data_IF_378676322063
#
_entry.id   IF_378676322063
#
_cell.length_a   1.000
_cell.length_b   1.000
_cell.length_c   1.000
_cell.angle_alpha   90.00
_cell.angle_beta   90.00
_cell.angle_gamma   90.00
#
_symmetry.space_group_name_H-M   'P 1'
#
loop_
_entity.id
_entity.type
_entity.pdbx_description
1 polymer ?
#
# COMPACT_ATOMS: atom_id res chain seq x y z
N UNK A 1 28.13 3.03 -19.25
CA UNK A 1 29.45 2.91 -18.76
C UNK A 1 30.38 2.01 -18.82
N UNK A 2 31.46 2.28 -19.20
CA UNK A 2 32.73 1.26 -20.19
C UNK A 2 33.23 1.01 -18.83
N UNK A 3 33.84 -0.41 -18.72
CA UNK A 3 34.60 -0.95 -17.80
C UNK A 3 35.53 -1.95 -18.62
N UNK A 4 37.05 -1.52 -18.06
CA UNK A 4 38.24 -1.65 -18.30
C UNK A 4 38.16 -3.36 -18.02
N UNK A 5 38.99 -4.05 -18.99
CA UNK A 5 39.30 -5.57 -18.63
C UNK A 5 40.50 -5.80 -17.69
N UNK A 6 41.02 -4.49 -17.37
CA UNK A 6 41.93 -4.76 -16.14
C UNK A 6 41.32 -4.83 -14.64
N UNK A 7 40.43 -4.58 -14.47
CA UNK A 7 39.53 -3.94 -13.56
C UNK A 7 39.41 -5.44 -12.23
N UNK A 8 40.13 -4.96 -11.16
CA UNK A 8 40.00 -5.76 -10.21
C UNK A 8 38.93 -6.89 -9.95
N UNK A 9 37.91 -6.46 -9.75
CA UNK A 9 36.55 -6.52 -9.92
C UNK A 9 35.99 -7.86 -10.49
N UNK A 10 36.37 -7.79 -11.94
CA UNK A 10 36.47 -8.67 -13.22
C UNK A 10 37.53 -9.85 -12.78
N UNK A 11 38.08 -10.16 -11.80
CA UNK A 11 39.18 -11.16 -11.52
C UNK A 11 39.29 -11.70 -10.49
N UNK A 12 37.92 -11.75 -9.45
CA UNK A 12 37.17 -12.20 -8.29
C UNK A 12 37.51 -11.28 -7.20
N UNK A 13 38.13 -10.15 -7.53
CA UNK A 13 38.10 -8.88 -6.60
C UNK A 13 36.67 -8.55 -5.96
N UNK A 14 36.61 -7.34 -5.35
CA UNK A 14 35.24 -6.97 -4.39
C UNK A 14 34.44 -6.41 -5.46
N UNK A 15 32.86 -6.68 -5.45
CA UNK A 15 32.53 -5.70 -6.57
C UNK A 15 31.88 -4.46 -6.34
N UNK A 16 31.98 -3.78 -7.49
CA UNK A 16 31.73 -2.02 -7.68
C UNK A 16 30.59 -1.68 -6.65
N UNK A 17 30.29 -0.52 -5.53
CA UNK A 17 29.13 -0.33 -4.81
C UNK A 17 28.76 0.98 -6.02
N UNK A 18 27.90 1.07 -6.02
CA UNK A 18 26.72 2.17 -6.61
C UNK A 18 25.72 2.71 -5.45
N UNK A 19 26.43 4.41 -5.52
CA UNK A 19 25.67 5.17 -4.83
C UNK A 19 24.90 6.12 -5.84
N UNK A 20 23.54 6.14 -5.12
CA UNK A 20 22.53 7.44 -5.91
C UNK A 20 22.13 7.74 -4.64
N UNK A 21 21.79 9.09 -4.92
CA UNK A 21 20.87 9.99 -4.34
C UNK A 21 19.69 9.86 -4.85
N UNK A 22 18.32 10.06 -4.08
CA UNK A 22 17.11 10.29 -4.49
C UNK A 22 16.24 11.23 -3.45
N UNK A 23 15.51 11.88 -3.82
CA UNK A 23 14.15 12.32 -3.20
C UNK A 23 13.40 11.30 -4.13
N UNK A 24 12.94 10.49 -4.43
CA UNK A 24 11.94 9.65 -5.21
C UNK A 24 12.15 9.17 -4.15
N UNK A 25 10.30 8.58 -4.41
CA UNK A 25 9.49 7.45 -3.44
C UNK A 25 10.05 6.23 -3.26
N UNK A 26 10.08 5.64 -4.52
CA UNK A 26 11.02 4.21 -4.72
C UNK A 26 12.21 4.34 -6.14
N UNK A 27 13.73 4.01 -5.96
CA UNK A 27 14.27 3.36 -7.40
C UNK A 27 14.30 1.84 -7.22
N UNK A 28 14.54 1.83 -8.50
CA UNK A 28 15.09 0.34 -9.02
C UNK A 28 16.03 0.60 -9.74
N UNK A 29 16.73 -0.54 -9.26
CA UNK A 29 18.34 -0.60 -9.95
C UNK A 29 18.54 -1.39 -10.71
N UNK A 30 18.42 -1.67 -12.21
CA UNK A 30 18.94 -2.30 -13.44
C UNK A 30 19.87 -2.73 -13.89
N UNK A 31 20.76 -3.34 -13.85
CA UNK A 31 22.24 -3.60 -14.36
C UNK A 31 21.87 -4.63 -15.70
N UNK A 32 22.53 -4.16 -16.42
CA UNK A 32 22.54 -4.59 -17.99
C UNK A 32 21.34 -5.88 -18.26
N UNK A 33 19.97 -4.93 -17.78
CA UNK A 33 18.57 -5.70 -17.57
C UNK A 33 18.21 -6.76 -16.79
N UNK A 34 18.82 -6.66 -15.73
CA UNK A 34 18.30 -7.66 -14.60
C UNK A 34 19.03 -6.61 -13.15
N UNK A 35 17.11 -6.68 -12.26
CA UNK A 35 17.31 -6.06 -11.29
C UNK A 35 18.27 -6.58 -9.97
N UNK A 36 19.19 -5.43 -9.43
CA UNK A 36 20.21 -5.53 -8.98
C UNK A 36 20.02 -4.83 -7.62
N UNK A 37 18.55 -4.43 -7.71
CA UNK A 37 18.57 -3.66 -6.29
C UNK A 37 17.44 -2.72 -6.18
N UNK A 38 16.53 -2.29 -5.10
CA UNK A 38 15.55 -1.14 -4.96
C UNK A 38 15.97 -0.78 -3.79
N UNK A 39 15.44 0.66 -3.37
CA UNK A 39 15.36 1.83 -2.32
C UNK A 39 14.19 2.27 -2.24
N UNK A 40 13.51 2.22 -1.32
CA UNK A 40 12.26 3.50 -0.77
C UNK A 40 12.39 4.10 0.25
N UNK A 41 11.64 5.66 -0.09
CA UNK A 41 11.67 6.58 1.24
C UNK A 41 10.70 6.26 2.35
N UNK A 42 10.14 7.04 2.79
CA UNK A 42 9.04 7.42 4.17
C UNK A 42 8.72 8.75 3.36
N UNK A 43 7.22 8.38 4.28
CA UNK A 43 6.62 9.65 3.85
C UNK A 43 7.10 10.84 4.39
N UNK A 44 7.83 10.55 5.93
CA UNK A 44 8.68 11.57 6.68
C UNK A 44 10.04 11.88 5.82
N UNK A 45 11.07 11.13 6.16
CA UNK A 45 11.93 11.05 5.01
C UNK A 45 12.13 10.56 3.76
N UNK A 46 12.02 11.85 3.00
CA UNK A 46 11.61 11.09 1.49
C UNK A 46 12.94 11.06 0.75
N UNK A 47 14.10 12.05 1.05
CA UNK A 47 15.80 11.44 0.45
C UNK A 47 16.07 10.60 0.94
N UNK A 48 16.39 9.86 0.19
CA UNK A 48 17.17 8.20 0.78
C UNK A 48 18.76 8.44 -0.29
N UNK A 49 19.72 7.68 0.20
CA UNK A 49 20.70 7.31 -0.13
C UNK A 49 20.83 5.67 -0.24
N UNK A 50 20.40 5.50 -1.61
CA UNK A 50 20.95 3.65 -2.16
C UNK A 50 22.94 3.66 -2.25
N UNK A 51 22.96 2.57 -1.62
CA UNK A 51 24.01 1.69 -1.72
C UNK A 51 24.36 0.65 -1.84
N UNK A 52 24.43 -0.09 -3.02
CA UNK A 52 24.58 -1.26 -3.22
C UNK A 52 25.59 -1.89 -4.24
N UNK A 53 26.50 -3.21 -4.06
CA UNK A 53 27.47 -3.46 -4.81
C UNK A 53 26.49 -4.33 -6.47
N UNK A 54 27.10 -4.20 -7.31
CA UNK A 54 26.46 -4.09 -8.69
C UNK A 54 27.73 -4.82 -9.74
N UNK A 55 27.10 -6.10 -10.43
CA UNK A 55 27.73 -6.84 -10.92
C UNK A 55 27.60 -5.94 -12.71
N UNK A 56 29.62 -5.83 -13.02
CA UNK A 56 29.70 -5.36 -14.16
C UNK A 56 30.55 -6.07 -15.09
N UNK A 57 30.51 -6.07 -16.31
CA UNK A 57 31.28 -6.84 -17.19
C UNK A 57 32.20 -6.05 -17.94
N UNK A 58 33.66 -6.54 -18.27
CA UNK A 58 34.23 -5.97 -18.99
C UNK A 58 33.57 -5.07 -20.62
N UNK A 59 33.59 -3.86 -20.50
CA UNK A 59 33.28 -3.14 -21.95
C UNK A 59 31.96 -2.16 -21.36
N UNK A 60 30.99 -2.29 -22.33
CA UNK A 60 29.83 -0.81 -22.44
C UNK A 60 28.49 -1.78 -21.15
N UNK A 61 28.74 -1.34 -20.58
CA UNK A 61 27.49 -1.24 -18.95
C UNK A 61 26.65 -1.06 -19.35
N UNK A 62 24.97 -1.24 -19.21
CA UNK A 62 24.02 -0.47 -19.20
C UNK A 62 23.31 -0.27 -17.82
N UNK A 63 23.22 0.80 -16.94
CA UNK A 63 22.60 1.19 -15.78
C UNK A 63 21.50 1.76 -16.21
N UNK A 64 20.49 1.20 -15.61
CA UNK A 64 18.52 1.78 -15.68
C UNK A 64 18.09 2.22 -14.30
N UNK A 65 17.92 2.90 -14.33
CA UNK A 65 17.67 3.68 -12.53
C UNK A 65 15.68 4.02 -13.00
N UNK A 66 15.03 3.21 -12.82
CA UNK A 66 13.39 3.10 -12.50
C UNK A 66 13.06 3.74 -11.58
N UNK A 67 12.92 5.67 -11.48
CA UNK A 67 12.14 6.55 -10.44
C UNK A 67 10.65 6.35 -10.17
N UNK A 68 9.94 6.01 -9.47
CA UNK A 68 8.72 6.15 -9.01
C UNK A 68 8.75 7.28 -8.05
N UNK A 69 7.43 7.41 -8.23
CA UNK A 69 6.48 8.41 -7.59
C UNK A 69 5.12 7.73 -6.97
N UNK A 70 5.18 7.96 -5.45
CA UNK A 70 3.74 7.75 -4.82
C UNK A 70 2.92 8.69 -4.37
N UNK A 71 2.67 9.49 -5.39
CA UNK A 71 2.01 10.84 -4.85
C UNK A 71 2.86 11.78 -4.91
N UNK A 72 2.23 13.27 -4.67
CA UNK A 72 2.85 13.97 -4.68
C UNK A 72 2.88 14.71 -3.36
N UNK A 73 3.71 15.91 -3.05
CA UNK A 73 3.37 16.65 -1.80
C UNK A 73 2.19 17.43 -1.85
N UNK A 74 1.59 17.18 -0.42
CA UNK A 74 0.07 18.24 -0.33
C UNK A 74 0.45 19.07 1.07
N UNK A 75 1.20 18.88 1.47
CA UNK A 75 1.45 20.28 3.00
C UNK A 75 2.26 20.28 2.85
N UNK A 76 3.06 21.17 3.42
CA UNK A 76 4.39 22.02 3.88
C UNK A 76 4.10 23.69 3.27
N UNK A 77 5.60 24.10 3.67
CA UNK A 77 5.94 25.85 3.01
C UNK A 77 6.67 25.35 1.67
N UNK A 78 6.13 26.14 0.57
CA UNK A 78 6.64 25.72 -1.06
C UNK A 78 7.11 24.36 -1.08
N UNK A 79 5.39 23.64 -0.81
CA UNK A 79 5.98 22.35 -0.89
C UNK A 79 5.67 21.91 -3.12
N UNK A 80 5.56 23.00 -3.81
CA UNK A 80 5.38 22.73 -4.89
C UNK A 80 7.03 22.77 -5.53
N UNK A 81 8.10 23.96 -5.05
CA UNK A 81 9.14 23.55 -5.21
C UNK A 81 10.01 22.14 -4.78
N UNK A 82 9.44 21.08 -4.07
CA UNK A 82 10.29 20.47 -3.25
C UNK A 82 10.22 18.82 -4.76
N UNK A 83 11.52 18.85 -5.36
CA UNK A 83 12.23 17.90 -6.48
C UNK A 83 11.73 16.61 -6.05
N UNK A 84 11.43 15.76 -6.82
CA UNK A 84 11.40 14.52 -6.98
C UNK A 84 11.84 14.01 -7.77
N UNK A 85 12.66 12.84 -7.69
CA UNK A 85 13.73 12.09 -8.64
C UNK A 85 14.96 11.59 -7.94
N UNK A 86 15.83 11.20 -9.08
CA UNK A 86 17.24 11.02 -8.90
C UNK A 86 17.60 12.51 -9.03
N UNK A 87 18.72 12.83 -7.80
CA UNK A 87 19.58 13.30 -7.28
C UNK A 87 21.25 13.44 -7.47
N UNK A 88 21.71 14.32 -8.01
CA UNK A 88 23.22 14.58 -7.97
C UNK A 88 23.61 14.10 -6.55
N UNK A 89 24.65 13.80 -5.91
CA UNK A 89 25.60 12.42 -7.11
C UNK A 89 24.83 11.49 -7.35
N UNK A 90 25.34 10.46 -8.23
CA UNK A 90 25.16 9.23 -8.61
C UNK A 90 26.57 8.59 -8.87
N UNK A 91 27.33 8.07 -8.28
CA UNK A 91 28.35 7.68 -8.13
C UNK A 91 28.85 6.58 -8.09
N UNK A 92 29.91 5.52 -8.79
CA UNK A 92 30.60 4.32 -8.40
C UNK A 92 31.86 4.47 -8.06
N UNK A 93 31.89 3.46 -6.42
CA UNK A 93 33.10 3.05 -6.24
C UNK A 93 33.24 2.06 -6.49
N UNK A 94 34.81 1.78 -5.76
CA UNK A 94 35.83 0.55 -6.62
C UNK A 94 35.75 -0.28 -7.44
N UNK A 95 36.26 1.36 -8.26
CA UNK A 95 37.28 0.63 -9.69
C UNK A 95 38.42 0.90 -9.37
N UNK A 96 39.46 0.64 -10.27
CA UNK A 96 40.98 0.86 -10.14
C UNK A 96 41.10 2.16 -10.02
N UNK A 97 40.87 3.18 -11.14
CA UNK A 97 40.73 4.79 -10.62
C UNK A 97 40.11 5.07 -9.53
N UNK A 98 39.48 4.50 -8.34
CA UNK A 98 39.19 4.84 -7.69
C UNK A 98 37.25 4.96 -7.67
N UNK A 99 37.20 6.18 -7.38
CA UNK A 99 35.61 7.11 -8.00
C UNK A 99 35.31 7.55 -9.30
N UNK A 100 34.23 7.04 -9.42
CA UNK A 100 33.81 7.80 -10.91
C UNK A 100 32.55 7.85 -10.91
N UNK A 101 31.93 9.52 -11.14
CA UNK A 101 30.81 10.19 -10.78
C UNK A 101 30.03 9.93 -12.41
N UNK A 102 29.22 9.66 -12.38
CA UNK A 102 28.45 9.33 -12.88
C UNK A 102 26.99 10.30 -13.30
N UNK A 103 27.02 11.65 -12.23
CA UNK A 103 26.32 12.50 -12.88
C UNK A 103 26.33 13.43 -13.96
N UNK A 104 27.98 13.80 -14.56
CA UNK A 104 28.07 14.50 -15.48
C UNK A 104 28.10 13.75 -17.11
N UNK A 105 27.65 12.12 -16.58
CA UNK A 105 27.65 11.70 -17.90
C UNK A 105 25.96 12.17 -18.76
N UNK A 106 26.69 11.18 -20.17
CA UNK A 106 25.12 11.36 -20.68
C UNK A 106 24.10 10.60 -20.13
N UNK A 107 22.85 10.84 -19.89
CA UNK A 107 21.90 10.62 -19.32
C UNK A 107 20.69 10.15 -20.18
N UNK A 108 20.25 9.19 -20.69
CA UNK A 108 18.44 8.85 -21.32
C UNK A 108 17.48 8.87 -20.66
N UNK A 109 16.29 9.41 -20.86
CA UNK A 109 15.18 9.30 -20.11
C UNK A 109 14.17 8.81 -20.97
N UNK A 110 12.90 7.75 -20.19
CA UNK A 110 11.79 7.52 -20.78
C UNK A 110 10.75 7.84 -19.76
N UNK A 111 9.76 8.51 -20.81
CA UNK A 111 8.59 8.35 -19.48
C UNK A 111 7.93 7.13 -19.35
N UNK A 112 7.05 6.64 -18.26
CA UNK A 112 6.53 5.63 -18.25
C UNK A 112 7.05 4.33 -18.60
N UNK A 113 6.00 3.59 -18.27
CA UNK A 113 6.34 2.04 -18.64
C UNK A 113 5.82 1.96 -20.22
N UNK A 114 6.53 0.78 -21.04
CA UNK A 114 6.00 0.65 -22.02
C UNK A 114 4.76 -0.79 -21.98
N UNK A 115 4.06 -1.17 -21.09
CA UNK A 115 3.15 -1.81 -20.88
C UNK A 115 2.02 -0.31 -20.57
N UNK A 116 2.46 0.33 -20.40
CA UNK A 116 1.80 1.90 -20.63
C UNK A 116 1.46 2.62 -21.48
N UNK A 117 2.47 2.87 -22.19
CA UNK A 117 2.38 3.22 -23.85
C UNK A 117 1.85 2.24 -24.84
N UNK A 118 1.65 0.93 -24.31
CA UNK A 118 0.87 -0.38 -25.27
C UNK A 118 -0.40 -0.21 -25.14
N UNK A 119 -1.13 0.50 -23.95
CA UNK A 119 -2.36 0.65 -22.92
C UNK A 119 -3.14 -0.71 -22.92
N UNK A 120 -2.24 -1.19 -21.96
CA UNK A 120 -1.99 -2.77 -22.19
C UNK A 120 -3.24 -3.18 -21.16
N UNK A 121 -3.74 -2.17 -20.49
CA UNK A 121 -4.44 -2.37 -19.33
C UNK A 121 -6.37 -1.88 -19.98
N UNK A 122 -6.52 -1.67 -21.32
CA UNK A 122 -7.69 -1.60 -22.17
C UNK A 122 -8.23 -2.21 -22.77
N UNK A 123 -9.24 -2.87 -22.82
CA UNK A 123 -9.80 -3.68 -23.27
C UNK A 123 -9.79 -3.50 -25.22
N UNK A 124 -10.19 -2.62 -25.11
CA UNK A 124 -9.53 -2.05 -26.99
C UNK A 124 -8.43 -1.78 -27.15
N UNK A 125 -8.11 -2.14 -28.17
CA UNK A 125 -6.91 -2.21 -28.86
C UNK A 125 -5.78 -2.48 -28.25
N UNK A 126 -5.51 -3.39 -27.56
CA UNK A 126 -4.65 -4.43 -27.42
C UNK A 126 -3.71 -4.69 -28.35
N UNK A 127 -2.72 -4.18 -28.58
CA UNK A 127 -1.44 -4.81 -29.39
C UNK A 127 -1.20 -5.72 -29.04
N UNK A 128 -0.53 -6.92 -30.24
CA UNK A 128 -0.54 -8.17 -29.78
C UNK A 128 0.83 -8.14 -29.09
N UNK A 129 1.06 -8.65 -28.05
CA UNK A 129 1.88 -9.35 -27.20
C UNK A 129 1.38 -10.60 -26.23
N UNK A 130 2.52 -11.63 -26.92
CA UNK A 130 2.40 -12.90 -26.30
C UNK A 130 2.18 -12.69 -24.54
N UNK A 131 1.02 -13.02 -24.71
CA UNK A 131 0.89 -13.59 -23.23
C UNK A 131 1.58 -14.62 -22.03
N UNK A 132 1.72 -14.88 -20.96
CA UNK A 132 2.34 -16.11 -20.80
C UNK A 132 1.57 -16.61 -20.03
N UNK A 133 1.25 -17.81 -19.10
CA UNK A 133 0.95 -18.93 -18.27
C UNK A 133 1.21 -18.04 -16.84
N UNK A 134 0.12 -17.67 -15.80
CA UNK A 134 0.64 -17.28 -14.65
C UNK A 134 1.31 -18.03 -14.06
N UNK A 135 1.97 -19.50 -14.28
CA UNK A 135 1.90 -20.34 -13.31
C UNK A 135 3.31 -20.58 -13.95
N UNK A 136 3.62 -19.99 -14.70
CA UNK A 136 5.52 -19.78 -14.91
C UNK A 136 5.86 -18.35 -13.89
N UNK A 137 5.36 -17.58 -13.63
CA UNK A 137 5.59 -16.32 -12.71
C UNK A 137 5.52 -16.76 -11.62
N UNK A 138 5.02 -17.90 -11.25
CA UNK A 138 5.02 -18.20 -9.50
C UNK A 138 6.03 -19.08 -9.26
N UNK A 139 6.59 -19.51 -10.10
CA UNK A 139 8.01 -20.17 -10.26
C UNK A 139 9.25 -19.06 -10.50
N UNK A 140 9.28 -17.95 -10.85
CA UNK A 140 10.07 -17.22 -11.27
C UNK A 140 9.36 -15.83 -11.10
N UNK A 141 9.00 -15.30 -9.58
CA UNK A 141 8.50 -14.40 -9.74
C UNK A 141 9.17 -13.06 -10.48
N UNK A 142 9.30 -12.16 -11.59
CA UNK A 142 9.94 -10.97 -12.29
C UNK A 142 9.50 -9.77 -11.67
N UNK A 143 10.55 -8.83 -11.28
CA UNK A 143 9.52 -7.06 -11.32
C UNK A 143 8.99 -6.73 -12.42
N UNK A 144 8.28 -5.74 -12.47
CA UNK A 144 7.93 -5.29 -13.60
C UNK A 144 7.08 -5.63 -14.44
N UNK A 145 6.12 -7.04 -13.81
CA UNK A 145 4.95 -7.78 -14.66
C UNK A 145 3.93 -7.20 -14.94
N UNK A 146 3.08 -7.55 -15.83
CA UNK A 146 1.63 -7.36 -16.11
C UNK A 146 1.06 -8.61 -16.08
N UNK A 147 0.01 -8.97 -14.90
CA UNK A 147 -0.70 -10.37 -15.01
C UNK A 147 -2.39 -9.81 -15.92
N UNK A 148 -3.35 -9.87 -16.34
CA UNK A 148 -4.63 -10.46 -16.74
C UNK A 148 -5.35 -11.38 -16.66
N UNK A 149 -6.31 -11.27 -16.33
CA UNK A 149 -7.41 -12.42 -16.24
C UNK A 149 -9.02 -11.62 -16.25
N UNK A 150 -9.35 -12.68 -16.86
CA UNK A 150 -10.86 -12.16 -16.92
C UNK A 150 -11.92 -12.78 -15.93
N UNK A 151 -12.92 -11.93 -15.32
CA UNK A 151 -13.58 -12.71 -14.41
C UNK A 151 -15.26 -12.65 -14.29
N UNK A 152 -15.99 -12.85 -13.79
CA UNK A 152 -17.65 -12.91 -13.57
C UNK A 152 -17.64 -12.28 -12.10
N UNK A 153 -19.05 -11.12 -12.15
CA UNK A 153 -19.16 -10.42 -11.44
C UNK A 153 -19.69 -11.09 -9.82
N UNK A 154 -19.04 -11.14 -9.09
CA UNK A 154 -20.34 -11.71 -7.94
C UNK A 154 -21.72 -11.64 -7.48
N UNK A 155 -22.71 -12.25 -7.45
CA UNK A 155 -23.64 -12.17 -6.46
C UNK A 155 -24.23 -11.29 -5.51
N UNK A 156 -25.16 -10.91 -5.41
CA UNK A 156 -25.45 -9.24 -4.35
C UNK A 156 -25.13 -8.08 -4.77
N UNK A 157 -25.71 -7.57 -3.54
CA UNK A 157 -25.06 -5.82 -3.72
C UNK A 157 -23.94 -5.91 -2.68
N UNK A 158 -23.19 -6.20 -2.38
CA UNK A 158 -22.48 -6.22 -0.95
C UNK A 158 -21.60 -5.33 -1.66
N UNK A 159 -20.53 -4.19 -0.85
CA UNK A 159 -19.12 -3.53 -1.31
C UNK A 159 -18.15 -4.90 -1.82
N UNK A 160 -17.51 -4.91 -2.77
CA UNK A 160 -16.42 -5.82 -3.32
C UNK A 160 -15.40 -5.18 -3.27
N UNK A 161 -14.39 -6.01 -2.33
CA UNK A 161 -12.41 -4.99 -2.49
C UNK A 161 -12.05 -6.58 -3.26
N UNK A 162 -10.60 -5.85 -3.73
CA UNK A 162 -9.73 -6.78 -3.70
C UNK A 162 -8.90 -7.23 -2.99
N UNK A 163 -8.38 -8.47 -2.44
CA UNK A 163 -7.52 -9.00 -1.54
C UNK A 163 -6.43 -9.48 -2.45
N UNK A 164 -5.56 -8.35 -1.95
CA UNK A 164 -3.97 -8.58 -2.65
C UNK A 164 -3.01 -9.15 -1.74
N UNK A 165 -3.61 -9.86 -1.24
CA UNK A 165 -2.30 -11.09 -0.28
C UNK A 165 -1.91 -11.33 -1.46
N UNK A 166 -0.48 -11.50 -1.05
CA UNK A 166 0.43 -12.50 -1.66
C UNK A 166 1.20 -11.44 -3.20
N UNK A 167 0.55 -10.64 -3.23
CA UNK A 167 1.42 -9.19 -4.19
C UNK A 167 2.53 -8.17 -3.27
N UNK A 168 3.05 -7.75 -3.99
CA UNK A 168 3.75 -6.57 -3.64
C UNK A 168 3.76 -5.38 -3.88
N UNK A 169 3.53 -4.21 -4.52
CA UNK A 169 3.58 -2.74 -5.26
C UNK A 169 2.88 -3.05 -6.54
N UNK A 170 1.94 -2.00 -6.97
CA UNK A 170 1.52 -1.62 -8.91
C UNK A 170 0.43 -0.49 -8.68
N UNK A 171 0.18 -1.23 -9.69
CA UNK A 171 -1.61 -0.51 -10.49
C UNK A 171 -2.69 -1.49 -10.39
N UNK A 172 -3.54 -1.63 -10.09
CA UNK A 172 -4.49 -2.32 -10.64
C UNK A 172 -6.17 -1.47 -11.37
N UNK A 173 -6.13 -2.51 -12.82
CA UNK A 173 -7.21 -1.74 -13.34
C UNK A 173 -8.54 -2.42 -13.45
N UNK A 174 -9.63 -2.76 -13.51
CA UNK A 174 -10.46 -3.48 -14.09
C UNK A 174 -11.87 -2.84 -14.91
N UNK A 175 -11.40 -3.48 -16.25
CA UNK A 175 -12.11 -2.80 -17.20
C UNK A 175 -12.03 -1.32 -18.19
N UNK A 176 -10.44 -0.95 -17.90
CA UNK A 176 -9.61 -0.32 -18.26
C UNK A 176 -9.97 0.88 -17.26
N UNK A 177 -10.78 0.56 -15.88
CA UNK A 177 -10.79 1.86 -14.81
C UNK A 177 -10.03 1.67 -13.57
N UNK A 178 -9.16 2.63 -13.39
CA UNK A 178 -8.17 2.48 -12.39
C UNK A 178 -8.80 1.90 -10.96
N UNK A 179 -8.54 1.33 -10.53
CA UNK A 179 -9.13 0.76 -8.90
C UNK A 179 -7.85 1.81 -8.07
N UNK A 180 -6.64 1.75 -8.26
CA UNK A 180 -5.77 2.62 -7.16
C UNK A 180 -4.21 2.06 -7.58
N UNK A 181 -3.48 2.49 -6.87
CA UNK A 181 -2.48 1.89 -6.53
C UNK A 181 -2.82 1.00 -5.37
N UNK A 182 -1.99 -0.42 -5.33
CA UNK A 182 -1.49 -0.84 -4.39
C UNK A 182 -0.01 -0.99 -3.44
N UNK A 183 0.00 -1.55 -2.80
CA UNK A 183 1.30 -1.53 -1.49
C UNK A 183 1.17 -2.17 -0.34
N UNK A 184 1.71 -3.32 -0.42
CA UNK A 184 1.12 -4.24 0.59
C UNK A 184 2.33 -4.64 1.84
N UNK A 185 3.01 -3.76 2.11
CA UNK A 185 3.66 -2.95 2.76
C UNK A 185 3.51 -3.33 4.22
N UNK A 186 4.34 -3.94 5.00
CA UNK A 186 4.10 -4.20 6.29
C UNK A 186 3.88 -2.88 7.13
N UNK A 187 2.97 -2.38 8.27
CA UNK A 187 2.71 -1.50 8.80
C UNK A 187 3.36 -1.67 9.80
N UNK A 188 4.11 -0.63 10.31
CA UNK A 188 5.14 -0.37 11.78
C UNK A 188 3.99 0.79 12.36
N UNK A 189 4.78 0.08 13.68
CA UNK A 189 4.14 1.12 14.58
C UNK A 189 4.53 0.23 16.43
N UNK A 190 3.66 1.22 16.56
CA UNK A 190 3.02 0.78 18.43
C UNK A 190 1.78 0.80 18.51
N UNK A 191 1.47 -0.73 18.27
CA UNK A 191 -0.09 -0.87 18.16
C UNK A 191 -1.00 -1.70 19.70
N UNK A 192 -0.58 -0.98 20.28
CA UNK A 192 -1.00 -1.11 22.02
C UNK A 192 -2.28 -0.89 22.16
N UNK A 193 -2.89 -1.52 23.49
CA UNK A 193 -4.21 -0.84 24.20
C UNK A 193 -4.13 0.63 24.02
N UNK A 194 -5.27 1.30 23.89
CA UNK A 194 -5.42 2.53 23.88
C UNK A 194 -7.01 3.14 24.39
N UNK A 195 -7.07 3.90 25.35
CA UNK A 195 -8.01 5.13 25.64
C UNK A 195 -8.91 5.29 25.41
N UNK A 196 -9.72 5.74 25.78
CA UNK A 196 -10.86 7.43 25.05
C UNK A 196 -10.22 8.17 25.68
N UNK A 197 -9.81 8.08 27.24
CA UNK A 197 -9.39 9.08 28.54
C UNK A 197 -7.96 9.73 27.89
N UNK A 198 -8.10 10.90 27.67
CA UNK A 198 -6.84 11.92 28.28
C UNK A 198 -6.91 12.16 27.05
N UNK A 199 -5.68 13.02 26.45
CA UNK A 199 -5.41 13.98 24.80
C UNK A 199 -5.66 12.63 23.80
N UNK A 200 -6.25 12.89 23.18
CA UNK A 200 -6.06 11.87 21.94
C UNK A 200 -4.90 12.93 20.81
N UNK A 201 -3.60 11.57 20.25
CA UNK A 201 -3.04 12.17 19.46
C UNK A 201 -2.91 11.26 18.71
N UNK A 202 -2.70 11.71 17.71
CA UNK A 202 -2.51 10.39 15.86
C UNK A 202 -2.10 9.09 16.22
N UNK A 203 -1.34 9.37 16.83
CA UNK A 203 -0.65 7.77 17.11
C UNK A 203 -1.18 6.98 18.40
N UNK A 204 -2.13 7.57 18.85
CA UNK A 204 -2.50 6.89 20.39
C UNK A 204 -3.43 5.43 20.03
N UNK A 205 -3.90 5.13 19.11
CA UNK A 205 -4.79 4.19 18.53
C UNK A 205 -4.64 3.63 17.33
N UNK A 206 -3.50 3.43 17.04
CA UNK A 206 -2.93 2.44 16.06
C UNK A 206 -3.26 1.05 16.02
N UNK A 207 -3.92 0.65 14.98
CA UNK A 207 -4.08 -0.88 15.00
C UNK A 207 -3.51 -1.26 13.43
N UNK A 208 -3.34 -2.78 13.21
CA UNK A 208 -2.49 -3.50 11.90
C UNK A 208 -1.14 -3.45 11.90
N UNK A 209 -0.35 -2.93 13.04
CA UNK A 209 0.66 -2.95 12.85
C UNK A 209 1.42 -4.67 12.84
N UNK A 210 2.20 -5.04 12.24
CA UNK A 210 2.41 -6.18 11.36
C UNK A 210 1.81 -6.98 10.25
N UNK A 211 0.43 -6.15 9.81
CA UNK A 211 -0.50 -6.48 8.90
C UNK A 211 0.25 -5.32 7.60
N UNK A 212 -0.04 -6.10 6.01
CA UNK A 212 -0.15 -4.96 5.06
C UNK A 212 -0.83 -3.73 5.39
N UNK A 213 -0.64 -2.22 4.98
CA UNK A 213 -0.33 -1.70 5.19
C UNK A 213 -2.17 -0.84 4.98
N UNK A 214 -2.46 -1.79 3.47
CA UNK A 214 -3.75 -1.93 3.01
C UNK A 214 -3.76 -3.02 2.47
N UNK A 215 -4.73 -4.46 2.75
CA UNK A 215 -4.93 -5.49 1.85
C UNK A 215 -6.01 -5.63 0.68
N UNK A 216 -6.85 -4.66 1.60
CA UNK A 216 -8.44 -4.61 0.63
C UNK A 216 -8.30 -3.52 -0.32
N UNK A 217 -8.43 -3.42 -1.14
CA UNK A 217 -8.33 -2.52 -2.55
C UNK A 217 -9.99 -2.23 -3.20
N UNK A 218 -10.78 -1.55 -2.18
CA UNK A 218 -12.13 -1.15 -2.84
C UNK A 218 -11.70 0.13 -3.96
N UNK A 219 -12.53 0.37 -4.57
CA UNK A 219 -13.41 1.41 -5.67
C UNK A 219 -15.00 1.05 -4.79
N UNK A 220 -15.73 2.51 -5.48
CA UNK A 220 -17.59 2.44 -5.23
C UNK A 220 -17.58 1.46 -6.63
N UNK A 221 -17.78 -0.11 -6.60
CA UNK A 221 -17.75 -0.32 -7.48
C UNK A 221 -19.78 -0.62 -7.69
N UNK A 222 -20.27 0.65 -7.30
CA UNK A 222 -21.67 0.41 -7.99
C UNK A 222 -21.93 -0.26 -9.50
N UNK A 223 -22.50 -1.36 -9.46
CA UNK A 223 -22.78 -2.30 -9.96
C UNK A 223 -23.13 -1.58 -11.90
N UNK A 224 -22.52 -0.03 -11.89
CA UNK A 224 -22.74 0.07 -13.52
C UNK A 224 -21.19 0.12 -14.28
N UNK A 225 -19.77 -0.31 -13.06
CA UNK A 225 -18.91 -0.74 -14.06
C UNK A 225 -18.36 -2.04 -14.29
N UNK A 226 -19.36 -2.81 -13.36
CA UNK A 226 -18.89 -4.15 -13.71
C UNK A 226 -20.08 -4.90 -14.51
N UNK A 227 -19.61 -5.73 -15.59
CA UNK A 227 -20.85 -6.40 -16.40
C UNK A 227 -20.77 -7.82 -15.71
N UNK A 228 -21.70 -8.63 -15.75
CA UNK A 228 -22.53 -10.07 -15.38
C UNK A 228 -21.19 -10.43 -15.39
N UNK A 229 -20.52 -10.66 -17.02
CA UNK A 229 -19.54 -11.81 -17.13
C UNK A 229 -18.21 -11.25 -17.87
N UNK A 230 -16.92 -11.48 -18.17
CA UNK A 230 -15.99 -11.49 -18.79
C UNK A 230 -15.38 -9.65 -18.23
N UNK A 231 -15.53 -9.29 -17.31
CA UNK A 231 -14.87 -8.20 -16.58
C UNK A 231 -13.14 -8.65 -16.61
N UNK A 232 -12.24 -7.26 -17.44
CA UNK A 232 -11.54 -7.62 -17.98
C UNK A 232 -10.56 -7.23 -16.31
N UNK A 233 -9.99 -7.93 -15.43
CA UNK A 233 -8.57 -7.04 -14.20
C UNK A 233 -7.15 -7.36 -15.00
N UNK A 234 -6.65 -5.80 -14.82
CA UNK A 234 -5.09 -6.50 -15.51
C UNK A 234 -4.59 -5.56 -14.16
N UNK A 235 -3.31 -5.93 -13.97
CA UNK A 235 -2.51 -5.94 -12.46
C UNK A 235 -0.71 -5.70 -12.78
N UNK A 236 -0.67 -4.55 -12.94
CA UNK A 236 0.86 -4.31 -12.93
C UNK A 236 1.40 -4.51 -11.43
N UNK A 237 2.42 -5.21 -11.42
CA UNK A 237 3.20 -5.77 -10.49
C UNK A 237 4.73 -4.98 -10.40
N UNK A 238 5.26 -3.96 -9.63
CA UNK A 238 6.43 -3.23 -10.15
C UNK A 238 7.70 -4.28 -9.17
N UNK A 239 7.04 -5.11 -8.17
CA UNK A 239 8.65 -5.59 -7.32
C UNK A 239 8.06 -7.31 -7.54
N UNK A 240 7.63 -7.99 -7.73
CA UNK A 240 7.30 -9.40 -7.83
C UNK A 240 6.09 -9.92 -6.61
N UNK A 241 5.02 -10.83 -6.98
CA UNK A 241 4.31 -10.83 -6.15
C UNK A 241 3.36 -12.22 -6.74
N UNK A 242 2.57 -12.92 -5.96
CA UNK A 242 2.32 -14.55 -6.51
C UNK A 242 0.47 -14.08 -6.80
N UNK A 243 0.50 -13.78 -8.42
CA UNK A 243 -0.95 -13.45 -9.09
C UNK A 243 -2.35 -14.54 -8.28
N UNK A 244 -1.67 -15.52 -7.90
CA UNK A 244 -2.99 -16.86 -7.65
C UNK A 244 -3.57 -16.47 -6.31
N UNK A 245 -3.02 -15.59 -5.29
CA UNK A 245 -3.32 -15.70 -3.66
C UNK A 245 -4.19 -14.51 -4.27
N UNK A 246 -4.63 -13.16 -5.24
CA UNK A 246 -5.91 -12.36 -5.47
C UNK A 246 -6.95 -13.21 -5.44
N UNK A 247 -7.50 -12.39 -4.87
CA UNK A 247 -9.02 -12.35 -4.74
C UNK A 247 -10.06 -11.64 -4.67
N UNK A 248 -11.28 -11.57 -5.24
CA UNK A 248 -12.53 -10.61 -4.90
C UNK A 248 -13.33 -11.20 -3.75
N UNK A 249 -13.64 -10.30 -2.86
CA UNK A 249 -13.90 -10.46 -1.08
C UNK A 249 -14.91 -9.84 -1.41
N UNK A 250 -16.44 -9.91 -0.41
CA UNK A 250 -17.09 -9.00 -0.19
C UNK A 250 -17.00 -9.02 0.80
N UNK A 251 -17.52 -7.28 1.59
CA UNK A 251 -17.63 -6.83 2.68
C UNK A 251 -19.00 -6.95 3.63
N UNK A 252 -19.03 -8.37 4.49
CA UNK A 252 -20.02 -8.44 5.29
C UNK A 252 -19.72 -7.58 6.52
N UNK A 253 -20.89 -6.91 7.37
CA UNK A 253 -20.48 -6.92 9.00
C UNK A 253 -21.00 -7.36 9.50
N UNK A 254 -20.21 -8.49 10.03
CA UNK A 254 -20.75 -10.02 11.06
C UNK A 254 -21.42 -9.23 12.71
N UNK A 255 -20.96 -8.49 12.83
CA UNK A 255 -21.15 -8.19 14.52
C UNK A 255 -20.74 -6.36 14.96
N UNK A 256 -21.42 -5.87 15.30
CA UNK A 256 -21.38 -4.56 15.41
C UNK A 256 -21.40 -4.64 17.19
N UNK A 257 -20.80 -3.78 17.85
CA UNK A 257 -20.51 -3.52 19.20
C UNK A 257 -20.86 -2.05 19.60
N UNK A 258 -21.40 -1.53 20.91
CA UNK A 258 -21.26 0.11 21.34
C UNK A 258 -21.44 -0.40 22.94
N UNK A 259 -20.71 0.40 23.14
CA UNK A 259 -20.38 0.96 24.56
C UNK A 259 -20.82 2.23 24.94
N UNK A 260 -21.59 2.03 26.17
CA UNK A 260 -22.03 3.66 26.18
C UNK A 260 -21.82 3.83 27.82
N UNK A 261 -21.09 4.77 28.50
CA UNK A 261 -21.34 5.39 29.62
C UNK A 261 -22.48 6.12 30.24
N UNK A 262 -22.71 6.08 31.38
CA UNK A 262 -24.06 6.81 31.74
C UNK A 262 -23.84 8.27 31.79
N UNK A 263 -22.45 8.70 31.89
CA UNK A 263 -22.36 9.79 31.36
C UNK A 263 -21.23 10.81 30.06
N UNK A 264 -21.77 9.94 28.84
CA UNK A 264 -21.11 9.87 27.67
C UNK A 264 -21.93 10.92 27.20
N UNK A 265 -21.10 11.72 26.77
CA UNK A 265 -21.22 13.35 26.67
C UNK A 265 -21.95 12.89 25.05
N UNK A 266 -22.85 14.23 24.95
CA UNK A 266 -23.68 14.39 23.55
C UNK A 266 -23.29 15.90 23.17
N UNK A 267 -23.68 15.88 21.97
CA UNK A 267 -23.36 17.41 21.50
C UNK A 267 -24.32 18.81 21.85
N UNK A 268 -25.27 18.22 22.86
CA UNK A 268 -25.97 19.45 23.50
C UNK A 268 -25.47 19.22 25.26
N UNK A 269 -24.05 18.53 25.83
CA UNK A 269 -23.80 18.64 26.86
C UNK A 269 -22.60 18.59 27.26
N UNK A 270 -21.60 19.63 25.62
CA UNK A 270 -20.30 20.18 25.88
C UNK A 270 -19.94 20.96 26.82
N UNK A 271 -21.25 21.85 27.22
CA UNK A 271 -20.97 23.11 28.05
C UNK A 271 -21.09 22.39 29.39
N UNK A 272 -19.99 21.81 29.96
CA UNK A 272 -20.15 21.49 30.97
C UNK A 272 -19.64 22.41 32.87
N UNK A 273 -19.18 23.41 32.19
CA UNK A 273 -18.91 24.24 33.03
C UNK A 273 -19.47 26.09 33.09
N UNK A 274 -20.92 25.75 33.01
CA UNK A 274 -21.53 27.30 32.99
C UNK A 274 -22.81 26.94 33.97
N UNK A 275 -22.23 27.60 35.16
CA UNK A 275 -22.96 28.13 36.77
C UNK A 275 -24.66 27.78 36.34
N UNK A 276 -24.95 26.62 37.80
CA UNK A 276 -25.81 26.70 38.09
C UNK A 276 -27.06 26.40 38.15
N UNK A 277 -27.16 26.01 36.82
CA UNK A 277 -28.18 25.59 36.69
C UNK A 277 -28.38 23.92 36.45
N UNK A 278 -28.84 23.18 36.94
CA UNK A 278 -29.40 21.60 36.66
C UNK A 278 -30.00 21.48 35.52
N UNK A 279 -29.05 20.87 34.47
CA UNK A 279 -29.28 20.80 33.18
C UNK A 279 -30.21 18.98 33.14
N UNK A 280 -30.97 18.78 32.74
CA UNK A 280 -31.94 17.54 32.34
C UNK A 280 -30.85 16.36 32.31
N UNK A 281 -30.55 15.49 32.69
CA UNK A 281 -29.98 14.45 32.17
C UNK A 281 -30.39 13.75 31.40
N UNK A 282 -30.31 13.52 29.79
CA UNK A 282 -30.59 13.13 28.82
C UNK A 282 -30.06 11.45 28.62
N UNK A 283 -31.05 10.53 29.08
CA UNK A 283 -30.26 9.02 29.19
C UNK A 283 -29.46 9.04 27.90
N UNK A 284 -28.20 8.19 27.57
CA UNK A 284 -27.62 7.76 26.94
C UNK A 284 -28.07 7.03 26.08
N UNK A 285 -28.42 6.96 24.64
CA UNK A 285 -29.00 6.01 23.60
C UNK A 285 -28.01 5.50 22.56
N UNK A 286 -28.25 4.29 22.12
CA UNK A 286 -27.62 3.59 21.32
C UNK A 286 -28.40 3.05 19.90
N UNK A 287 -28.08 3.98 18.62
CA UNK A 287 -29.57 3.61 17.60
C UNK A 287 -28.10 3.04 16.49
N UNK A 288 -28.74 1.73 16.38
CA UNK A 288 -28.44 0.56 15.30
C UNK A 288 -29.36 0.45 13.86
N UNK A 289 -28.33 0.44 12.52
CA UNK A 289 -29.31 0.60 11.78
C UNK A 289 -28.78 -0.39 10.60
N UNK A 290 -28.86 -1.49 10.27
CA UNK A 290 -28.39 -1.96 9.58
C UNK A 290 -28.53 -1.68 7.68
N UNK A 291 -27.69 -1.64 7.11
CA UNK A 291 -27.89 -1.65 5.45
C UNK A 291 -29.06 -2.22 4.85
N UNK A 292 -29.13 -2.01 4.29
CA UNK A 292 -30.58 -2.26 3.59
C UNK A 292 -30.63 -3.46 2.69
N UNK A 293 -31.63 -4.31 3.58
CA UNK A 293 -31.60 -5.98 3.01
C UNK A 293 -31.14 -6.56 4.22
N UNK A 294 -30.42 -6.53 4.89
CA UNK A 294 -29.75 -6.98 6.58
C UNK A 294 -30.88 -6.50 7.79
N UNK A 295 -30.54 -7.55 8.43
CA UNK A 295 -31.48 -7.40 9.93
C UNK A 295 -30.53 -7.63 11.15
N UNK A 296 -30.28 -7.41 12.07
CA UNK A 296 -29.98 -7.66 13.29
C UNK A 296 -30.28 -9.61 13.55
N UNK A 297 -29.70 -10.28 13.23
CA UNK A 297 -30.06 -11.57 13.76
C UNK A 297 -30.21 -12.03 15.08
N UNK A 298 -29.15 -11.76 15.93
CA UNK A 298 -28.94 -11.67 17.11
C UNK A 298 -28.23 -10.79 18.27
N UNK A 299 -28.52 -10.78 19.73
CA UNK A 299 -27.74 -10.22 20.69
C UNK A 299 -26.63 -10.95 21.14
N UNK A 300 -25.34 -10.73 21.16
CA UNK A 300 -23.94 -11.84 21.28
C UNK A 300 -24.32 -11.56 22.74
N UNK A 301 -24.48 -10.15 23.63
CA UNK A 301 -23.97 -9.93 24.62
C UNK A 301 -24.56 -8.26 25.13
N UNK A 302 -25.12 -8.00 26.04
CA UNK A 302 -25.57 -7.31 26.96
C UNK A 302 -25.63 -6.87 28.20
N UNK A 303 -24.77 -5.69 28.74
CA UNK A 303 -24.27 -5.85 29.79
C UNK A 303 -25.24 -4.38 30.39
N UNK A 304 -25.50 -4.33 31.70
CA UNK A 304 -25.74 -2.41 32.24
C UNK A 304 -24.38 -2.10 33.27
N UNK A 305 -23.98 -3.03 33.72
CA UNK A 305 -22.53 -3.32 34.27
C UNK A 305 -21.01 -2.95 33.13
N UNK A 306 -20.21 -2.50 34.10
CA UNK A 306 -18.45 -2.66 33.06
C UNK A 306 -18.66 -4.06 33.08
N UNK A 307 -18.40 -4.32 31.82
CA UNK A 307 -17.80 -5.58 30.85
C UNK A 307 -16.52 -5.80 31.18
N UNK A 308 -16.16 -7.09 30.91
CA UNK A 308 -14.54 -7.62 30.73
C UNK A 308 -14.56 -7.66 29.19
N UNK A 309 -13.33 -7.26 28.76
CA UNK A 309 -12.96 -7.40 27.23
C UNK A 309 -13.09 -6.46 26.54
N UNK A 310 -13.41 -6.38 25.30
CA UNK A 310 -13.22 -5.97 24.12
C UNK A 310 -13.92 -6.06 23.30
N UNK A 311 -14.95 -4.76 22.33
CA UNK A 311 -15.74 -5.18 21.36
C UNK A 311 -15.37 -6.43 20.49
N UNK A 312 -16.43 -7.22 20.55
CA UNK A 312 -16.66 -8.59 20.17
C UNK A 312 -15.54 -9.49 21.05
N UNK A 313 -15.18 -9.36 22.44
CA UNK A 313 -15.40 -10.44 23.35
C UNK A 313 -15.47 -9.86 24.43
N UNK A 314 -16.80 -9.56 25.08
CA UNK A 314 -17.29 -8.74 26.09
C UNK A 314 -17.49 -10.17 27.03
N UNK A 315 -17.44 -9.84 28.32
CA UNK A 315 -17.57 -10.78 29.47
C UNK A 315 -18.36 -10.38 30.33
N UNK A 316 -18.51 -10.97 30.88
CA UNK A 316 -19.59 -10.85 32.28
C UNK A 316 -18.03 -9.94 33.20
N UNK A 317 -18.67 -8.94 33.76
CA UNK A 317 -17.39 -8.37 34.81
C UNK A 317 -17.79 -8.97 36.11
N UNK A 318 -17.02 -8.27 37.15
CA UNK A 318 -16.60 -8.74 38.50
C UNK A 318 -18.01 -8.14 39.57
N UNK A 319 -18.74 -7.43 38.77
CA UNK A 319 -20.12 -6.33 39.45
C UNK A 319 -21.20 -6.92 38.68
N UNK A 320 -21.48 -8.49 38.75
CA UNK A 320 -22.80 -8.39 37.65
C UNK A 320 -24.28 -9.32 38.79
N UNK A 321 -25.15 -8.36 38.74
CA UNK A 321 -25.87 -9.02 39.49
C UNK A 321 -26.64 -9.91 38.83
N UNK A 322 -26.75 -11.33 39.38
CA UNK A 322 -27.41 -12.29 38.66
C UNK A 322 -28.69 -12.56 38.84
N UNK A 323 -29.15 -12.90 37.33
CA UNK A 323 -30.54 -13.12 36.83
C UNK A 323 -30.90 -14.17 37.36
#
# INVERSE_FOLDING_TARGET
VDIGETESFLHGGELPTLIIQSTCHTVHIFVNGQLSGYAFGTRENRRFTYRGNINLHSGTNRITLLSVAVGLPNVGGHFESWNTGILVPVALHGLSQGKRDLSWQKWTYQVGLRGEAMNLAYPTNTPSVEWMDASLTVQKPQPLTWHKTYFDAPEGDEPLALDMEGMGKGQILVNGESIGRYWTTFATGDCGNCSYTGTYKPNKCLSGCGQPTQRYYYRDMKLSWLKPSQNLLVIFEEIGGNPSAVSLVKRSVSGVCAEVSEYHLNIKNWKLESYGKGQTFHRPKVHWKCSPGQAISAIKFASFVTPLGKCGSYQQGEFHAAT
#
